data_IF_534995612136
#
_entry.id   IF_534995612136
#
_cell.length_a   1.000
_cell.length_b   1.000
_cell.length_c   1.000
_cell.angle_alpha   90.00
_cell.angle_beta   90.00
_cell.angle_gamma   90.00
#
_symmetry.space_group_name_H-M   'P 1'
#
loop_
_entity.id
_entity.type
_entity.pdbx_description
1 polymer ?
#
# COMPACT_ATOMS: atom_id res chain seq x y z
N UNK A 1 -15.10 8.29 -2.79
CA UNK A 1 -13.65 7.65 -3.11
C UNK A 1 -12.87 8.25 -1.55
N UNK A 2 -11.82 7.26 -0.38
CA UNK A 2 -11.40 7.35 0.43
C UNK A 2 -10.04 7.43 -0.01
N UNK A 3 -9.10 7.61 1.04
CA UNK A 3 -7.76 7.37 0.53
C UNK A 3 -7.00 6.29 0.83
N UNK A 4 -6.26 5.68 0.40
CA UNK A 4 -5.17 4.54 0.29
C UNK A 4 -5.37 3.99 1.72
N UNK A 5 -5.70 3.18 2.01
CA UNK A 5 -5.19 2.44 3.63
C UNK A 5 -6.77 2.89 4.95
N UNK A 6 -7.40 3.93 4.13
CA UNK A 6 -8.07 4.66 4.97
C UNK A 6 -8.89 4.24 6.03
N UNK A 7 -8.49 3.95 7.34
CA UNK A 7 -9.48 3.40 8.59
C UNK A 7 -8.49 1.76 8.87
N UNK A 8 -8.03 0.93 7.76
CA UNK A 8 -6.86 0.13 8.56
C UNK A 8 -6.11 0.50 9.48
N UNK A 9 -5.64 -0.21 10.12
CA UNK A 9 -4.98 -0.26 11.44
C UNK A 9 -3.74 -1.08 10.79
N UNK A 10 -2.62 -1.19 10.72
CA UNK A 10 -1.35 -1.66 10.22
C UNK A 10 -0.44 -1.85 11.61
N UNK A 11 0.20 -3.27 11.70
CA UNK A 11 1.50 -3.33 12.78
C UNK A 11 2.61 -3.59 11.98
N UNK A 12 3.94 -2.73 12.26
CA UNK A 12 4.97 -2.73 11.74
C UNK A 12 5.70 -3.88 12.32
N UNK A 13 6.68 -4.71 11.59
CA UNK A 13 7.31 -6.09 13.00
C UNK A 13 8.59 -6.12 11.90
N UNK A 14 9.43 -6.87 11.97
CA UNK A 14 10.94 -6.99 11.22
C UNK A 14 10.40 -8.27 10.43
N UNK A 15 10.42 -8.26 9.29
CA UNK A 15 10.08 -9.31 8.30
C UNK A 15 10.88 -11.01 8.89
N UNK A 16 11.92 -10.75 9.47
CA UNK A 16 12.71 -11.94 10.13
C UNK A 16 12.12 -12.41 11.47
N UNK A 17 11.14 -12.22 12.18
CA UNK A 17 10.84 -12.00 13.64
C UNK A 17 9.64 -12.87 13.43
N UNK A 18 9.73 -14.66 13.24
CA UNK A 18 8.78 -15.19 12.93
C UNK A 18 7.79 -15.20 14.04
N UNK A 19 8.51 -15.33 15.22
CA UNK A 19 7.55 -15.42 16.59
C UNK A 19 6.59 -13.88 16.35
N UNK A 20 7.04 -12.83 16.30
CA UNK A 20 6.40 -12.01 16.28
C UNK A 20 5.24 -12.10 14.82
N UNK A 21 5.64 -12.49 13.57
CA UNK A 21 5.00 -12.25 13.05
C UNK A 21 3.29 -13.80 13.02
N UNK A 22 4.17 -14.88 13.82
CA UNK A 22 2.90 -15.87 14.71
C UNK A 22 1.66 -15.58 15.42
N UNK A 23 1.89 -14.08 16.69
CA UNK A 23 1.23 -13.50 16.92
C UNK A 23 0.45 -12.66 16.27
N UNK A 24 0.92 -11.86 15.48
CA UNK A 24 0.26 -10.70 14.14
C UNK A 24 -0.47 -11.46 13.43
N UNK A 25 -0.57 -12.57 13.09
CA UNK A 25 -1.04 -13.58 12.24
C UNK A 25 -2.82 -13.63 12.93
N UNK A 26 -2.74 -13.66 14.18
CA UNK A 26 -3.86 -14.21 15.01
C UNK A 26 -4.83 -12.80 14.67
N UNK A 27 -4.64 -11.60 14.76
CA UNK A 27 -4.98 -10.25 15.17
C UNK A 27 -5.37 -9.76 13.46
N UNK A 28 -4.75 -10.48 12.25
CA UNK A 28 -4.80 -9.75 10.82
C UNK A 28 -6.28 -10.55 10.35
N UNK A 29 -6.86 -9.69 9.20
CA UNK A 29 -8.34 -9.36 8.80
C UNK A 29 -8.33 -9.66 7.84
N UNK A 30 -8.62 -10.88 6.81
CA UNK A 30 -7.76 -11.27 5.52
C UNK A 30 -8.72 -10.54 4.40
N UNK A 31 -9.64 -10.05 4.51
CA UNK A 31 -10.77 -9.34 3.66
C UNK A 31 -9.97 -7.91 3.83
N UNK A 32 -9.52 -7.08 5.10
CA UNK A 32 -8.75 -5.59 4.84
C UNK A 32 -7.09 -5.80 4.37
N UNK A 33 -6.96 -7.25 4.34
CA UNK A 33 -5.68 -7.59 4.20
C UNK A 33 -5.17 -7.21 2.27
N UNK A 34 -6.74 -7.56 2.04
CA UNK A 34 -7.00 -8.01 0.22
C UNK A 34 -7.13 -6.79 -0.11
N UNK A 35 -7.61 -6.08 0.72
CA UNK A 35 -7.82 -4.46 0.42
C UNK A 35 -6.81 -3.01 0.13
N UNK A 36 -6.19 -3.85 0.64
CA UNK A 36 -4.90 -2.31 1.47
C UNK A 36 -3.73 -3.24 0.44
N UNK A 37 -3.29 -4.57 0.27
CA UNK A 37 -2.80 -4.67 -1.24
C UNK A 37 -3.00 -4.03 -2.12
N UNK A 38 -4.44 -4.20 -2.34
CA UNK A 38 -5.25 -3.92 -4.16
C UNK A 38 -4.54 -2.51 -3.84
N UNK A 39 -5.19 -2.08 -3.10
CA UNK A 39 -5.25 0.16 -3.09
C UNK A 39 -3.79 0.42 -3.00
N UNK A 40 -2.88 -0.08 -2.03
CA UNK A 40 -0.94 0.46 -2.45
C UNK A 40 -0.79 -0.27 -3.35
N UNK A 41 -0.66 -1.26 -3.90
CA UNK A 41 -0.37 -1.78 -5.31
C UNK A 41 -1.25 -1.05 -6.25
N UNK A 42 -1.96 0.02 -6.39
CA UNK A 42 -2.30 0.89 -7.59
C UNK A 42 -1.65 2.56 -6.81
N UNK A 43 -1.47 2.43 -5.86
CA UNK A 43 -0.33 3.83 -5.34
C UNK A 43 0.62 4.07 -5.35
N UNK A 44 1.18 2.97 -5.34
CA UNK A 44 2.58 2.22 -5.71
C UNK A 44 2.86 2.28 -7.06
N UNK A 45 2.14 2.40 -8.09
CA UNK A 45 2.58 2.13 -9.21
C UNK A 45 2.18 3.59 -10.05
N UNK A 46 1.25 3.98 -9.44
CA UNK A 46 1.57 5.51 -9.66
C UNK A 46 2.38 6.12 -9.30
N UNK A 47 3.32 6.05 -8.44
CA UNK A 47 3.97 6.99 -7.60
C UNK A 47 3.84 7.65 -6.65
N UNK A 48 2.61 7.59 -6.12
CA UNK A 48 2.04 8.60 -5.55
C UNK A 48 2.30 8.78 -3.93
N UNK A 49 2.52 9.57 -3.56
CA UNK A 49 3.12 9.81 -2.03
C UNK A 49 2.07 10.43 -1.60
N UNK A 50 2.07 10.56 -0.33
CA UNK A 50 0.90 10.47 0.72
C UNK A 50 0.09 12.60 0.36
N UNK A 51 0.64 12.72 -0.34
CA UNK A 51 0.26 14.22 -0.69
C UNK A 51 -0.22 14.24 -2.37
N UNK A 52 -0.36 13.08 -3.05
CA UNK A 52 -0.62 12.59 -4.36
C UNK A 52 -2.36 12.64 -4.47
N UNK A 53 -2.63 13.32 -5.34
CA UNK A 53 -4.77 13.54 -5.11
C UNK A 53 -5.00 12.20 -5.96
N UNK A 54 -4.70 11.15 -4.80
CA UNK A 54 -5.04 9.87 -5.49
C UNK A 54 -6.10 9.21 -4.49
N UNK A 55 -7.54 8.81 -4.84
CA UNK A 55 -8.40 8.23 -4.04
C UNK A 55 -8.57 6.86 -4.42
N UNK A 56 -9.35 6.10 -3.54
CA UNK A 56 -9.68 4.35 -3.94
C UNK A 56 -11.15 4.01 -3.48
N UNK A 57 -11.52 3.01 -3.95
CA UNK A 57 -13.07 2.70 -3.27
C UNK A 57 -12.77 0.87 -3.59
N UNK A 58 -12.81 0.03 -2.43
CA UNK A 58 -12.73 -1.39 -3.05
C UNK A 58 -14.08 -2.06 -1.84
N UNK A 59 -14.07 -3.21 -2.48
CA UNK A 59 -15.40 -4.04 -2.03
C UNK A 59 -15.11 -5.28 -2.33
N UNK A 60 -14.78 -6.00 -1.43
CA UNK A 60 -14.30 -7.18 -1.16
C UNK A 60 -15.18 -8.58 -0.84
N UNK A 61 -16.43 -9.20 -1.41
CA UNK A 61 -16.89 -10.50 -1.32
C UNK A 61 -16.02 -11.79 -1.26
N UNK A 62 -16.35 -12.77 -0.89
CA UNK A 62 -16.06 -13.98 -1.28
C UNK A 62 -15.63 -14.97 -2.60
N UNK A 63 -16.26 -14.18 -3.54
CA UNK A 63 -16.43 -14.68 -5.00
C UNK A 63 -15.47 -13.39 -5.66
N UNK A 64 -15.29 -12.40 -5.26
CA UNK A 64 -14.33 -11.39 -6.17
C UNK A 64 -13.89 -9.77 -4.89
N UNK A 65 -13.33 -9.47 -5.62
CA UNK A 65 -12.50 -8.27 -5.64
C UNK A 65 -12.96 -7.00 -6.47
N UNK A 66 -13.47 -5.97 -6.03
CA UNK A 66 -13.98 -4.63 -6.90
C UNK A 66 -13.19 -3.79 -6.17
N UNK A 67 -12.38 -3.12 -7.36
CA UNK A 67 -11.55 -1.94 -7.13
C UNK A 67 -11.48 -0.54 -7.92
N UNK A 68 -12.02 0.22 -7.16
CA UNK A 68 -11.86 1.82 -8.14
C UNK A 68 -11.36 2.45 -7.80
N UNK A 69 -10.28 3.06 -8.38
CA UNK A 69 -9.09 4.14 -8.06
C UNK A 69 -9.06 5.32 -9.46
N UNK A 70 -8.73 6.61 -9.07
CA UNK A 70 -8.54 8.17 -9.84
C UNK A 70 -7.84 8.32 -9.50
N UNK A 71 -7.35 9.38 -10.21
CA UNK A 71 -6.31 10.87 -10.15
C UNK A 71 -7.26 11.91 -10.38
N UNK A 72 -6.86 12.98 -9.44
CA UNK A 72 -7.62 14.27 -9.55
C UNK A 72 -6.69 15.72 -9.66
N UNK A 73 -6.36 16.29 -10.47
CA UNK A 73 -5.87 17.72 -10.45
C UNK A 73 -6.59 18.73 -9.13
N UNK A 74 -5.22 19.01 -8.34
CA UNK A 74 -5.80 19.82 -7.04
C UNK A 74 -6.62 20.62 -6.50
N UNK A 75 -7.28 21.15 -7.61
CA UNK A 75 -8.57 21.97 -8.16
C UNK A 75 -9.68 21.30 -7.99
N UNK A 76 -9.70 19.98 -8.71
CA UNK A 76 -10.79 18.97 -8.88
C UNK A 76 -11.55 19.53 -10.29
N UNK A 77 -10.47 19.93 -11.02
CA UNK A 77 -11.54 19.92 -12.95
C UNK A 77 -11.13 18.89 -13.84
N UNK A 78 -9.51 18.40 -13.27
CA UNK A 78 -9.36 16.90 -14.09
C UNK A 78 -9.57 15.83 -13.26
N UNK A 79 -10.07 14.95 -14.12
CA UNK A 79 -10.17 13.35 -13.13
C UNK A 79 -9.93 12.54 -14.39
N UNK A 80 -8.90 11.62 -13.89
CA UNK A 80 -9.29 9.94 -14.90
C UNK A 80 -9.74 8.87 -13.45
N UNK A 81 -10.88 8.52 -13.60
CA UNK A 81 -11.69 7.31 -12.70
C UNK A 81 -11.60 5.65 -13.35
N UNK A 82 -10.76 4.71 -13.09
CA UNK A 82 -11.51 3.70 -13.43
C UNK A 82 -11.60 2.51 -12.26
N UNK A 83 -12.55 1.35 -12.78
CA UNK A 83 -12.62 0.21 -12.32
C UNK A 83 -12.08 -1.31 -12.60
N UNK A 84 -12.27 -1.74 -11.86
CA UNK A 84 -11.33 -3.40 -12.41
C UNK A 84 -12.15 -4.09 -10.95
N UNK A 85 -12.23 -5.73 -11.45
CA UNK A 85 -12.63 -6.37 -10.40
C UNK A 85 -11.53 -7.84 -11.31
N UNK A 86 -11.42 -8.78 -9.99
CA UNK A 86 -10.92 -10.14 -10.24
C UNK A 86 -11.28 -10.94 -9.26
N UNK A 87 -11.75 -12.05 -9.47
CA UNK A 87 -12.52 -13.02 -8.57
C UNK A 87 -11.67 -14.01 -7.67
N UNK A 88 -12.29 -13.86 -6.18
CA UNK A 88 -11.27 -14.50 -5.29
C UNK A 88 -11.34 -15.98 -4.99
N UNK A 89 -12.67 -16.44 -4.97
CA UNK A 89 -13.01 -17.81 -4.60
C UNK A 89 -12.53 -18.09 -3.57
N UNK A 90 -12.50 -17.34 -2.12
CA UNK A 90 -11.88 -17.14 -0.92
C UNK A 90 -13.05 -18.87 -0.34
N UNK A 91 -12.63 -20.08 -0.42
CA UNK A 91 -13.73 -20.92 0.16
C UNK A 91 -13.70 -20.64 1.94
N UNK A 92 -14.50 -20.63 2.10
CA UNK A 92 -15.07 -20.02 4.42
C UNK A 92 -14.89 -21.36 5.15
N UNK A 93 -13.75 -19.88 5.54
CA UNK A 93 -13.51 -20.44 7.14
C UNK A 93 -14.08 -19.63 7.97
N UNK A 94 -15.44 -19.50 7.84
CA UNK A 94 -15.97 -18.86 8.79
C UNK A 94 -17.41 -18.56 8.89
N UNK A 95 -17.81 -20.59 9.58
CA UNK A 95 -18.49 -21.02 10.52
C UNK A 95 -17.76 -22.43 10.86
N UNK A 96 -16.67 -22.34 12.26
CA UNK A 96 -16.59 -23.33 12.99
C UNK A 96 -16.06 -22.75 13.90
N UNK A 97 -16.38 -22.75 15.27
CA UNK A 97 -15.74 -22.39 16.75
C UNK A 97 -14.38 -23.51 17.11
N UNK A 98 -13.12 -22.72 16.07
CA UNK A 98 -12.12 -23.85 16.40
C UNK A 98 -10.70 -22.52 16.50
N UNK A 99 -9.54 -22.33 17.22
CA UNK A 99 -8.85 -21.12 17.17
C UNK A 99 -8.20 -21.47 16.00
N UNK A 100 -7.48 -20.57 14.97
CA UNK A 100 -6.70 -21.21 13.88
C UNK A 100 -5.41 -20.88 14.47
N UNK A 101 -4.37 -22.15 14.73
CA UNK A 101 -3.17 -22.12 14.41
C UNK A 101 -2.34 -21.92 13.36
N UNK A 102 -2.91 -20.47 12.75
CA UNK A 102 -2.07 -20.18 11.47
C UNK A 102 -0.79 -20.12 12.01
N UNK A 103 0.33 -21.39 11.44
CA UNK A 103 1.70 -21.11 11.64
C UNK A 103 2.07 -20.23 10.04
N UNK A 104 2.63 -19.10 10.79
CA UNK A 104 3.53 -18.36 9.03
C UNK A 104 4.68 -19.37 8.71
N UNK A 105 4.21 -20.57 7.63
CA UNK A 105 5.34 -20.62 7.05
C UNK A 105 6.36 -19.61 6.58
N UNK A 106 7.35 -20.12 6.19
CA UNK A 106 8.47 -19.17 5.85
C UNK A 106 7.92 -18.66 4.38
N UNK A 107 7.16 -17.58 4.13
CA UNK A 107 7.04 -17.05 2.70
C UNK A 107 7.89 -15.90 2.87
N UNK A 108 8.80 -15.77 1.93
CA UNK A 108 9.52 -15.01 2.32
C UNK A 108 9.01 -13.30 0.82
N UNK A 109 7.54 -13.61 0.69
CA UNK A 109 7.20 -12.68 -0.05
C UNK A 109 6.17 -11.56 0.66
N UNK A 110 6.57 -10.73 0.06
CA UNK A 110 5.70 -9.63 0.99
C UNK A 110 5.03 -8.40 -0.42
N UNK A 111 3.61 -7.63 -0.08
CA UNK A 111 3.02 -7.64 -1.44
C UNK A 111 2.91 -6.07 -0.68
N UNK A 112 3.45 -5.20 -1.16
CA UNK A 112 3.81 -3.61 -0.79
C UNK A 112 4.15 -3.43 0.55
N UNK A 113 4.77 -4.28 1.44
CA UNK A 113 5.43 -4.21 2.10
C UNK A 113 4.15 -5.11 3.57
N UNK A 114 3.48 -5.93 3.02
CA UNK A 114 2.41 -6.03 3.70
C UNK A 114 2.55 -7.69 3.63
N UNK A 115 2.79 -8.61 5.27
CA UNK A 115 3.16 -10.18 4.64
C UNK A 115 1.63 -10.67 4.62
N UNK A 116 1.67 -11.58 3.81
CA UNK A 116 -0.06 -12.43 3.68
C UNK A 116 -0.20 -12.77 4.71
N UNK A 117 -1.44 -13.62 4.75
CA UNK A 117 -1.88 -15.15 5.36
C UNK A 117 -1.58 -16.06 4.70
N UNK A 118 -1.01 -17.03 5.34
CA UNK A 118 -0.36 -18.32 4.63
C UNK A 118 -1.37 -19.36 3.94
N UNK A 119 -1.02 -19.39 3.20
CA UNK A 119 -2.06 -20.59 1.82
C UNK A 119 -2.72 -19.24 0.91
N UNK A 120 -2.53 -18.09 1.33
CA UNK A 120 -3.33 -17.08 0.38
C UNK A 120 -2.25 -16.61 -0.44
N UNK A 121 -1.11 -16.94 -1.15
CA UNK A 121 -0.22 -16.47 -1.75
C UNK A 121 -0.84 -16.07 -3.43
N UNK A 122 -1.43 -17.03 -3.94
CA UNK A 122 -1.77 -17.36 -5.45
C UNK A 122 -3.19 -16.12 -5.52
N UNK A 123 -3.84 -16.10 -4.37
CA UNK A 123 -4.56 -14.83 -4.32
C UNK A 123 -4.20 -13.68 -4.12
N UNK A 124 -3.27 -13.10 -3.30
CA UNK A 124 -2.59 -12.44 -2.84
C UNK A 124 -1.63 -11.50 -4.58
N UNK A 125 -1.56 -12.88 -5.08
CA UNK A 125 -0.37 -12.45 -6.17
C UNK A 125 -1.88 -11.39 -7.05
N UNK A 126 -2.47 -12.12 -7.50
CA UNK A 126 -3.87 -11.58 -8.43
C UNK A 126 -4.45 -10.37 -7.48
N UNK A 127 -4.85 -10.09 -6.47
CA UNK A 127 -4.78 -8.88 -5.85
C UNK A 127 -3.93 -7.88 -5.89
N UNK A 128 -2.71 -7.54 -6.10
CA UNK A 128 -1.83 -6.72 -6.02
C UNK A 128 -1.75 -6.79 -7.90
N UNK A 129 -1.80 -7.72 -8.91
CA UNK A 129 -1.84 -7.47 -9.89
C UNK A 129 -2.80 -6.56 -10.23
N UNK A 130 -4.32 -6.93 -9.82
CA UNK A 130 -5.29 -5.94 -10.27
C UNK A 130 -4.97 -5.08 -9.70
N UNK A 131 -4.70 -4.01 -8.51
CA UNK A 131 -3.94 -2.82 -8.35
C UNK A 131 -2.70 -2.21 -9.36
N UNK A 132 -2.33 -3.07 -9.85
CA UNK A 132 -1.05 -2.61 -10.87
C UNK A 132 -1.78 -2.56 -12.37
N UNK A 133 -2.54 -3.07 -12.64
CA UNK A 133 -3.47 -3.22 -13.74
C UNK A 133 -4.19 -1.60 -13.78
N UNK A 134 -5.21 -1.71 -13.07
CA UNK A 134 -5.89 -0.67 -12.66
C UNK A 134 -4.97 0.73 -12.88
N UNK A 135 -4.07 1.06 -12.35
CA UNK A 135 -2.71 1.94 -12.37
C UNK A 135 -2.62 2.14 -13.65
N UNK A 136 -1.68 1.15 -14.12
CA UNK A 136 -1.60 1.66 -15.99
C UNK A 136 -2.71 1.64 -16.42
N UNK A 137 -3.92 1.23 -16.26
CA UNK A 137 -5.07 1.96 -17.42
C UNK A 137 -5.17 2.96 -16.87
N UNK A 138 -4.82 3.89 -15.77
CA UNK A 138 -5.13 5.26 -15.47
C UNK A 138 -4.06 5.70 -16.24
N UNK A 139 -2.56 4.99 -15.89
CA UNK A 139 -1.42 6.06 -16.89
C UNK A 139 -1.40 6.18 -18.40
N UNK A 140 -2.17 5.09 -19.12
CA UNK A 140 -2.42 4.87 -20.21
C UNK A 140 -3.09 6.37 -20.89
N UNK A 141 -4.23 6.55 -19.82
CA UNK A 141 -5.03 8.03 -20.21
C UNK A 141 -4.83 8.90 -19.78
N UNK A 142 -3.23 9.11 -19.40
CA UNK A 142 -2.50 10.12 -18.90
C UNK A 142 -2.63 10.65 -17.70
N UNK A 143 -3.00 9.71 -16.56
CA UNK A 143 -2.88 9.96 -15.38
C UNK A 143 -1.61 10.97 -14.73
N UNK A 144 -0.43 10.35 -15.74
CA UNK A 144 0.58 10.82 -14.94
C UNK A 144 1.18 12.61 -15.17
N UNK A 145 0.37 13.49 -16.09
CA UNK A 145 0.45 14.53 -16.43
C UNK A 145 -0.66 15.14 -15.02
N UNK A 146 -1.91 14.93 -14.97
CA UNK A 146 -2.69 15.42 -13.35
C UNK A 146 -1.69 15.08 -12.17
N UNK A 147 -0.83 14.17 -11.86
CA UNK A 147 -0.48 13.80 -11.04
C UNK A 147 1.35 14.64 -10.95
N UNK A 148 2.02 14.93 -11.70
CA UNK A 148 2.94 15.70 -12.17
C UNK A 148 2.41 17.39 -11.51
N UNK A 149 1.71 18.02 -12.42
CA UNK A 149 1.09 18.89 -12.43
C UNK A 149 0.55 19.01 -10.51
N UNK A 150 0.04 18.19 -10.34
CA UNK A 150 -0.27 18.38 -8.60
C UNK A 150 0.91 17.94 -8.01
N UNK A 151 2.21 16.99 -8.14
CA UNK A 151 3.29 17.40 -7.67
C UNK A 151 4.18 19.13 -7.55
N UNK A 152 4.02 19.44 -8.53
CA UNK A 152 4.79 20.54 -8.66
C UNK A 152 4.48 21.91 -7.68
N UNK A 153 2.69 21.68 -7.57
CA UNK A 153 1.92 22.68 -7.09
C UNK A 153 2.28 22.49 -5.45
N UNK A 154 2.13 21.02 -5.05
CA UNK A 154 2.42 20.66 -3.93
C UNK A 154 3.91 21.16 -3.06
N UNK A 155 4.90 21.11 -4.17
CA UNK A 155 6.27 21.18 -4.19
C UNK A 155 6.08 23.12 -3.62
N UNK A 156 6.04 23.66 -4.33
CA UNK A 156 5.50 25.46 -4.38
C UNK A 156 4.94 25.59 -3.10
N UNK A 157 4.17 24.79 -2.50
CA UNK A 157 3.52 25.40 -1.30
C UNK A 157 3.87 24.91 0.26
N UNK A 158 5.44 24.88 -0.25
CA UNK A 158 6.28 24.70 0.81
C UNK A 158 6.25 26.06 1.88
N UNK A 159 5.59 25.41 3.19
CA UNK A 159 5.73 26.83 4.19
C UNK A 159 7.25 27.10 4.20
N UNK A 160 7.66 28.66 4.21
CA UNK A 160 8.70 29.22 4.09
C UNK A 160 9.70 28.84 5.44
N UNK A 161 10.76 27.96 5.53
CA UNK A 161 11.27 27.09 6.66
C UNK A 161 11.49 28.29 7.70
N UNK A 162 10.69 27.82 8.40
CA UNK A 162 11.06 28.66 10.57
C UNK A 162 12.46 28.50 10.31
N UNK A 163 13.32 29.55 10.79
CA UNK A 163 14.72 29.94 10.80
C UNK A 163 15.04 29.46 11.84
N UNK A 164 14.15 28.87 13.18
CA UNK A 164 14.58 27.91 13.90
C UNK A 164 14.21 26.62 14.15
N UNK A 165 14.11 25.97 12.98
CA UNK A 165 14.22 24.87 12.27
C UNK A 165 15.78 24.12 12.48
N UNK A 166 16.04 23.12 13.25
CA UNK A 166 17.65 22.35 13.45
C UNK A 166 17.21 21.93 11.86
N UNK A 167 18.58 22.28 10.64
CA UNK A 167 18.61 21.42 10.02
C UNK A 167 18.29 19.85 9.86
N UNK A 168 17.53 19.28 8.76
CA UNK A 168 16.97 18.33 9.02
C UNK A 168 18.05 17.42 8.65
N UNK A 169 18.89 16.24 9.52
CA UNK A 169 20.07 15.79 9.31
C UNK A 169 19.56 14.51 7.86
N UNK A 170 20.04 15.20 6.73
CA UNK A 170 21.01 14.27 5.38
C UNK A 170 21.80 13.29 5.94
N UNK A 171 20.81 11.77 6.73
CA UNK A 171 21.69 10.64 6.69
C UNK A 171 22.64 10.31 5.60
N UNK A 172 23.93 10.71 5.19
CA UNK A 172 24.62 10.27 4.25
C UNK A 172 26.44 10.78 5.03
N UNK A 173 26.97 9.47 5.00
CA UNK A 173 28.55 8.83 4.56
C UNK A 173 29.57 10.13 5.50
N UNK A 174 30.21 9.50 6.30
CA UNK A 174 31.34 9.49 6.18
C UNK A 174 31.83 8.45 7.59
N UNK A 175 31.86 7.19 7.66
CA UNK A 175 32.43 6.08 8.68
C UNK A 175 33.68 5.50 7.99
N UNK A 176 34.84 6.93 7.87
CA UNK A 176 35.89 5.89 7.39
C UNK A 176 37.14 6.52 8.35
N UNK A 177 36.87 7.51 8.86
CA UNK A 177 38.08 8.05 9.18
C UNK A 177 37.99 8.79 11.38
N UNK A 178 38.03 6.86 11.28
CA UNK A 178 38.05 7.20 13.06
C UNK A 178 38.73 5.80 13.97
N UNK A 179 39.64 5.14 12.86
CA UNK A 179 40.86 3.87 13.79
C UNK A 179 41.62 4.50 12.79
N UNK A 180 42.62 5.59 13.14
CA UNK A 180 43.58 5.51 13.13
C UNK A 180 44.32 6.54 13.75
N UNK A 181 45.51 6.89 15.01
CA UNK A 181 45.47 8.12 15.82
C UNK A 181 44.73 8.06 17.27
N UNK A 182 45.18 7.06 17.68
CA UNK A 182 45.61 7.07 19.35
C UNK A 182 45.47 6.53 20.17
#
# INVERSE_FOLDING_TARGET
MYAVGQGALAVECREEDSPTLDLLAAIAHPSTTIAAIAERALMRTLEGGCSAPVAVHTKVTEESLNLKGGVWSLDGTEQLVHSMSTPLKIKGEASSKEEPKAKVTKTSMTYCGIVPPCGMEQIMGRVHDLGKSLAQELLDQGAEKILQEAKAQNDAHTPATNPNMPPSKAVMEDVSKAVSSS
#
